data_IF_154784604435
#
_entry.id   IF_154784604435
#
_cell.length_a   1.000
_cell.length_b   1.000
_cell.length_c   1.000
_cell.angle_alpha   90.00
_cell.angle_beta   90.00
_cell.angle_gamma   90.00
#
_symmetry.space_group_name_H-M   'P 1'
#
loop_
_entity.id
_entity.type
_entity.pdbx_description
1 polymer ?
2 water ?
#
# COMPACT_ATOMS: atom_id res chain seq x y z
N UNK A 3 -3.82 4.90 15.76
CA UNK A 3 -2.66 5.58 16.40
C UNK A 3 -1.37 4.74 16.40
N UNK A 4 -1.37 3.66 15.61
CA UNK A 4 -0.18 2.87 15.41
C UNK A 4 0.89 3.74 14.73
N UNK A 5 2.15 3.38 14.94
CA UNK A 5 3.26 4.08 14.31
C UNK A 5 3.18 4.00 12.77
N UNK A 6 2.79 2.84 12.24
CA UNK A 6 2.75 2.71 10.79
C UNK A 6 1.62 3.52 10.15
N UNK A 7 0.51 3.68 10.87
CA UNK A 7 -0.58 4.52 10.37
C UNK A 7 -0.17 6.00 10.30
N UNK A 8 0.51 6.46 11.34
CA UNK A 8 1.02 7.83 11.39
C UNK A 8 2.04 8.06 10.27
N UNK A 9 2.94 7.11 10.08
CA UNK A 9 3.96 7.22 9.04
C UNK A 9 3.34 7.22 7.64
N UNK A 10 2.28 6.43 7.47
CA UNK A 10 1.52 6.41 6.20
C UNK A 10 0.96 7.80 5.89
N UNK A 11 0.48 8.49 6.92
CA UNK A 11 0.01 9.88 6.80
C UNK A 11 1.09 10.82 6.31
N UNK A 12 2.30 10.68 6.84
CA UNK A 12 3.43 11.48 6.36
C UNK A 12 3.78 11.17 4.91
N UNK A 13 3.68 9.89 4.53
CA UNK A 13 3.93 9.48 3.13
C UNK A 13 2.91 10.14 2.20
N UNK A 14 1.65 10.19 2.64
CA UNK A 14 0.60 10.87 1.89
C UNK A 14 0.89 12.37 1.75
N UNK A 15 1.29 12.99 2.85
CA UNK A 15 1.69 14.41 2.88
C UNK A 15 2.74 14.68 1.80
N UNK A 16 3.70 13.77 1.72
CA UNK A 16 4.85 13.89 0.81
C UNK A 16 4.52 13.46 -0.61
N UNK A 17 3.25 13.12 -0.86
CA UNK A 17 2.78 12.65 -2.17
C UNK A 17 3.52 11.40 -2.65
N UNK A 18 3.84 10.51 -1.70
CA UNK A 18 4.59 9.31 -2.01
C UNK A 18 3.71 8.07 -2.06
N UNK A 19 2.41 8.27 -2.18
CA UNK A 19 1.47 7.14 -2.26
C UNK A 19 0.62 7.17 -3.51
N UNK A 20 0.28 5.97 -3.98
CA UNK A 20 -0.73 5.74 -5.01
C UNK A 20 -1.81 4.85 -4.40
N UNK A 21 -3.05 4.98 -4.87
CA UNK A 21 -4.10 4.07 -4.44
C UNK A 21 -4.88 3.54 -5.62
N UNK A 22 -5.58 2.44 -5.38
CA UNK A 22 -6.41 1.82 -6.41
C UNK A 22 -5.73 0.63 -7.02
N UNK A 23 -6.46 -0.47 -7.14
CA UNK A 23 -5.91 -1.72 -7.62
C UNK A 23 -5.18 -1.60 -8.96
N UNK A 24 -5.84 -1.01 -9.95
CA UNK A 24 -5.26 -0.88 -11.29
C UNK A 24 -4.09 0.10 -11.33
N UNK A 25 -4.22 1.24 -10.64
CA UNK A 25 -3.14 2.21 -10.59
C UNK A 25 -1.89 1.62 -9.94
N UNK A 26 -2.09 0.88 -8.85
CA UNK A 26 -0.96 0.30 -8.11
C UNK A 26 -0.28 -0.84 -8.89
N UNK A 27 -1.08 -1.70 -9.51
CA UNK A 27 -0.52 -2.75 -10.38
C UNK A 27 0.36 -2.15 -11.50
N UNK A 28 -0.15 -1.12 -12.15
CA UNK A 28 0.59 -0.45 -13.22
C UNK A 28 1.91 0.15 -12.70
N UNK A 29 1.85 0.76 -11.52
CA UNK A 29 3.04 1.37 -10.91
C UNK A 29 4.09 0.33 -10.51
N UNK A 30 3.62 -0.82 -9.99
CA UNK A 30 4.50 -1.95 -9.68
C UNK A 30 5.24 -2.39 -10.95
N UNK A 31 4.49 -2.53 -12.04
CA UNK A 31 5.06 -2.97 -13.31
C UNK A 31 6.06 -1.97 -13.88
N UNK A 32 5.86 -0.68 -13.56
CA UNK A 32 6.77 0.38 -13.98
C UNK A 32 7.93 0.65 -13.04
N UNK A 33 8.06 -0.19 -12.01
CA UNK A 33 9.13 -0.07 -11.02
C UNK A 33 9.06 1.18 -10.16
N UNK A 34 7.84 1.69 -9.96
CA UNK A 34 7.62 2.92 -9.22
C UNK A 34 7.17 2.70 -7.78
N UNK A 35 6.91 1.43 -7.43
CA UNK A 35 6.36 1.08 -6.10
C UNK A 35 7.24 0.03 -5.42
N UNK A 36 7.59 0.26 -4.16
CA UNK A 36 8.47 -0.64 -3.42
C UNK A 36 7.81 -1.35 -2.24
N UNK A 37 6.53 -1.05 -2.01
CA UNK A 37 5.72 -1.76 -1.01
C UNK A 37 4.26 -1.59 -1.37
N UNK A 38 3.50 -2.67 -1.24
CA UNK A 38 2.05 -2.60 -1.38
C UNK A 38 1.41 -2.95 -0.05
N UNK A 39 0.49 -2.11 0.39
CA UNK A 39 -0.32 -2.35 1.58
C UNK A 39 -1.74 -2.64 1.15
N UNK A 40 -2.25 -3.80 1.55
CA UNK A 40 -3.61 -4.21 1.22
C UNK A 40 -4.45 -4.22 2.48
N UNK A 41 -5.64 -3.65 2.40
CA UNK A 41 -6.59 -3.75 3.51
C UNK A 41 -6.97 -5.21 3.74
N UNK A 42 -7.10 -5.60 5.01
CA UNK A 42 -7.63 -6.94 5.34
C UNK A 42 -9.02 -7.18 4.72
N UNK A 43 -9.73 -6.07 4.47
CA UNK A 43 -11.08 -6.05 3.89
C UNK A 43 -11.12 -6.28 2.40
N UNK A 44 -9.98 -6.11 1.75
CA UNK A 44 -9.88 -6.20 0.29
C UNK A 44 -10.48 -7.53 -0.14
N UNK A 45 -11.17 -7.51 -1.28
CA UNK A 45 -11.72 -8.72 -1.86
C UNK A 45 -10.63 -9.75 -2.13
N UNK A 46 -11.00 -11.04 -2.05
CA UNK A 46 -10.01 -12.11 -2.22
C UNK A 46 -9.35 -12.06 -3.60
N UNK A 47 -10.10 -11.64 -4.62
CA UNK A 47 -9.52 -11.52 -5.96
C UNK A 47 -8.50 -10.38 -6.06
N UNK A 48 -8.77 -9.29 -5.36
CA UNK A 48 -7.82 -8.17 -5.25
C UNK A 48 -6.56 -8.66 -4.53
N UNK A 49 -6.75 -9.38 -3.44
CA UNK A 49 -5.63 -9.94 -2.69
C UNK A 49 -4.78 -10.85 -3.57
N UNK A 50 -5.43 -11.76 -4.26
CA UNK A 50 -4.75 -12.69 -5.17
C UNK A 50 -3.95 -11.94 -6.23
N UNK A 51 -4.60 -10.98 -6.89
CA UNK A 51 -3.99 -10.24 -7.99
C UNK A 51 -2.71 -9.52 -7.54
N UNK A 52 -2.82 -8.77 -6.44
CA UNK A 52 -1.67 -8.04 -5.91
C UNK A 52 -0.57 -8.99 -5.45
N UNK A 53 -0.95 -10.04 -4.73
CA UNK A 53 0.03 -11.00 -4.21
C UNK A 53 0.74 -11.76 -5.32
N UNK A 54 0.01 -12.10 -6.38
CA UNK A 54 0.61 -12.70 -7.59
C UNK A 54 1.58 -11.74 -8.27
N UNK A 55 1.10 -10.53 -8.57
CA UNK A 55 1.88 -9.53 -9.31
C UNK A 55 3.13 -9.10 -8.53
N UNK A 56 2.96 -8.76 -7.27
CA UNK A 56 4.09 -8.33 -6.43
C UNK A 56 5.06 -9.47 -6.16
N UNK A 57 4.54 -10.69 -6.08
CA UNK A 57 5.39 -11.89 -5.97
C UNK A 57 6.37 -11.99 -7.12
N UNK A 58 5.85 -11.80 -8.34
CA UNK A 58 6.67 -11.83 -9.56
C UNK A 58 7.75 -10.77 -9.57
N UNK A 59 7.41 -9.56 -9.10
CA UNK A 59 8.35 -8.44 -9.07
C UNK A 59 9.18 -8.39 -7.78
N UNK A 60 8.90 -9.30 -6.85
CA UNK A 60 9.55 -9.35 -5.53
C UNK A 60 9.38 -8.04 -4.76
N UNK A 61 8.15 -7.54 -4.78
CA UNK A 61 7.76 -6.38 -4.00
C UNK A 61 6.97 -6.87 -2.78
N UNK A 62 7.38 -6.44 -1.57
CA UNK A 62 6.65 -6.88 -0.39
C UNK A 62 5.19 -6.40 -0.41
N UNK A 63 4.30 -7.27 0.08
CA UNK A 63 2.88 -6.96 0.23
C UNK A 63 2.51 -7.24 1.68
N UNK A 64 1.89 -6.25 2.32
CA UNK A 64 1.37 -6.43 3.67
C UNK A 64 -0.14 -6.40 3.62
N UNK A 65 -0.77 -7.28 4.37
CA UNK A 65 -2.23 -7.28 4.52
C UNK A 65 -2.54 -6.85 5.94
N UNK A 66 -3.10 -5.65 6.09
CA UNK A 66 -3.26 -5.03 7.41
C UNK A 66 -4.49 -4.15 7.52
N UNK A 67 -4.93 -3.91 8.76
CA UNK A 67 -5.97 -2.94 9.07
C UNK A 67 -7.31 -3.21 8.44
N UNK A 68 -8.03 -2.14 8.11
CA UNK A 68 -9.25 -2.23 7.33
C UNK A 68 -9.30 -0.98 6.45
N UNK A 69 -10.29 -0.91 5.56
CA UNK A 69 -10.30 0.18 4.59
C UNK A 69 -10.58 1.54 5.22
N UNK A 70 -11.28 1.54 6.35
CA UNK A 70 -11.55 2.77 7.10
C UNK A 70 -10.28 3.36 7.71
N UNK A 72 -7.18 2.70 6.88
CA UNK A 72 -6.23 3.06 5.81
C UNK A 72 -6.59 4.38 5.15
N UNK A 73 -7.86 4.52 4.80
CA UNK A 73 -8.35 5.77 4.22
C UNK A 73 -8.09 6.96 5.13
N UNK A 74 -8.49 6.82 6.40
CA UNK A 74 -8.30 7.88 7.41
C UNK A 74 -6.86 8.32 7.51
N UNK A 75 -5.95 7.34 7.58
CA UNK A 75 -4.52 7.59 7.74
C UNK A 75 -3.99 8.52 6.65
N UNK A 76 -4.58 8.44 5.46
CA UNK A 76 -4.11 9.26 4.34
C UNK A 76 -5.07 10.42 3.96
N UNK A 77 -6.00 10.72 4.87
CA UNK A 77 -6.92 11.86 4.72
C UNK A 77 -8.04 11.62 3.73
N UNK A 78 -8.39 10.35 3.55
CA UNK A 78 -9.45 9.95 2.64
C UNK A 78 -10.48 9.15 3.45
N UNK A 79 -11.56 8.73 2.83
CA UNK A 79 -12.57 8.00 3.59
C UNK A 79 -12.20 6.53 3.75
N UNK A 80 -12.05 5.84 2.61
CA UNK A 80 -11.69 4.43 2.59
C UNK A 80 -10.73 4.09 1.46
N UNK A 81 -9.70 3.31 1.75
CA UNK A 81 -8.79 2.81 0.73
C UNK A 81 -8.49 1.34 0.93
N UNK A 82 -8.42 0.57 -0.15
CA UNK A 82 -8.08 -0.87 -0.03
C UNK A 82 -6.68 -1.22 -0.54
N UNK A 83 -6.20 -0.53 -1.56
CA UNK A 83 -4.88 -0.84 -2.12
C UNK A 83 -4.03 0.41 -2.13
N UNK A 84 -2.89 0.35 -1.44
CA UNK A 84 -1.95 1.45 -1.39
C UNK A 84 -0.59 0.99 -1.89
N UNK A 85 -0.01 1.77 -2.80
CA UNK A 85 1.37 1.55 -3.24
C UNK A 85 2.29 2.67 -2.76
N UNK A 86 3.43 2.29 -2.20
CA UNK A 86 4.38 3.26 -1.65
C UNK A 86 5.51 3.51 -2.65
N UNK A 87 5.69 4.79 -3.00
CA UNK A 87 6.60 5.19 -4.09
C UNK A 87 8.00 5.55 -3.62
N UNK A 88 8.19 5.61 -2.32
CA UNK A 88 9.47 5.98 -1.74
C UNK A 88 10.06 4.79 -1.01
N UNK A 89 11.26 4.37 -1.43
CA UNK A 89 11.92 3.19 -0.86
C UNK A 89 12.17 3.29 0.65
N UNK A 90 12.51 4.48 1.13
CA UNK A 90 12.71 4.69 2.57
C UNK A 90 11.44 4.48 3.37
N UNK A 91 10.35 5.08 2.92
CA UNK A 91 9.05 4.84 3.54
C UNK A 91 8.66 3.36 3.46
N UNK A 92 8.90 2.74 2.30
CA UNK A 92 8.56 1.32 2.11
C UNK A 92 9.27 0.45 3.14
N UNK A 93 10.58 0.66 3.32
CA UNK A 93 11.37 -0.11 4.27
C UNK A 93 10.83 0.03 5.67
N UNK A 94 10.63 1.28 6.09
CA UNK A 94 10.20 1.59 7.46
C UNK A 94 8.77 1.10 7.74
N UNK A 95 7.86 1.30 6.79
CA UNK A 95 6.49 0.81 6.96
C UNK A 95 6.48 -0.71 7.10
N UNK A 96 7.26 -1.41 6.28
CA UNK A 96 7.32 -2.87 6.34
C UNK A 96 7.87 -3.33 7.69
N UNK A 97 8.92 -2.68 8.17
CA UNK A 97 9.52 -3.01 9.46
C UNK A 97 8.52 -2.82 10.61
N UNK A 98 7.74 -1.74 10.55
CA UNK A 98 6.76 -1.44 11.58
C UNK A 98 5.63 -2.47 11.58
N UNK A 99 5.13 -2.80 10.39
CA UNK A 99 4.11 -3.83 10.21
C UNK A 99 4.64 -5.22 10.65
N UNK A 100 5.90 -5.52 10.30
CA UNK A 100 6.51 -6.82 10.63
C UNK A 100 6.96 -6.93 12.09
N UNK A 101 6.95 -5.80 12.80
CA UNK A 101 7.33 -5.77 14.20
C UNK A 101 6.16 -6.20 15.06
#
# INVERSE_FOLDING_TARGET
>A
XSEAKWLSLLGLAARARQLLTGEEQVVKAVQNGQVTLVILSSDAGIHTKKKLLDKCGSYQIPVKVVGNRQXLGRAIGKHERVVIGVKDAGFSRKLAALIDE
#
